data_IF_590930718228
#
_entry.id   IF_590930718228
#
_cell.length_a   1.000
_cell.length_b   1.000
_cell.length_c   1.000
_cell.angle_alpha   90.00
_cell.angle_beta   90.00
_cell.angle_gamma   90.00
#
_symmetry.space_group_name_H-M   'P 1'
#
loop_
_entity.id
_entity.type
_entity.pdbx_description
1 polymer ?
#
# COMPACT_ATOMS: atom_id res chain seq x y z
N UNK A 1 0.01 -2.59 10.67
CA UNK A 1 -1.94 -2.53 10.66
C UNK A 1 -1.89 -2.72 9.27
N UNK A 2 -1.46 -1.40 8.31
CA UNK A 2 -1.46 -1.79 6.92
C UNK A 2 -1.60 -3.13 6.34
N UNK A 3 -0.55 -3.96 6.65
CA UNK A 3 -0.31 -5.42 5.94
C UNK A 3 -1.82 -5.94 6.14
N UNK A 4 -1.99 -6.61 7.62
CA UNK A 4 -3.03 -7.21 7.82
C UNK A 4 -4.50 -6.77 7.47
N UNK A 5 -4.37 -5.26 7.26
CA UNK A 5 -5.50 -4.78 6.22
C UNK A 5 -5.80 -5.27 4.85
N UNK A 6 -4.73 -5.18 4.24
CA UNK A 6 -4.65 -5.75 2.89
C UNK A 6 -4.91 -7.10 2.91
N UNK A 7 -4.36 -7.60 3.42
CA UNK A 7 -4.53 -9.18 3.54
C UNK A 7 -5.75 -9.70 3.65
N UNK A 8 -6.60 -9.11 4.64
CA UNK A 8 -8.55 -9.01 5.16
C UNK A 8 -8.82 -8.31 3.99
N UNK A 9 -8.19 -7.80 3.25
CA UNK A 9 -8.97 -7.41 1.91
C UNK A 9 -8.94 -8.20 0.51
N UNK A 10 -8.43 -9.68 0.76
CA UNK A 10 -7.85 -11.03 -0.04
C UNK A 10 -6.67 -10.36 -0.83
N UNK A 11 -5.87 -9.83 -0.47
CA UNK A 11 -4.62 -9.18 -1.49
C UNK A 11 -3.63 -9.98 -0.21
N UNK A 12 -2.75 -10.77 -1.43
CA UNK A 12 -1.22 -11.53 -1.14
C UNK A 12 -0.17 -10.02 -0.54
N UNK A 13 0.16 -10.10 0.88
CA UNK A 13 1.09 -9.04 0.84
C UNK A 13 2.36 -9.87 1.24
N UNK A 14 3.66 -8.88 0.35
CA UNK A 14 4.78 -9.70 0.89
C UNK A 14 5.65 -8.62 1.34
N UNK A 15 6.57 -8.97 2.00
CA UNK A 15 7.88 -7.63 2.04
C UNK A 15 8.74 -7.86 1.43
N UNK A 16 8.83 -6.11 0.56
CA UNK A 16 9.70 -5.82 -0.51
C UNK A 16 11.24 -5.68 0.34
N UNK A 17 12.30 -6.58 -0.26
CA UNK A 17 13.75 -7.03 0.36
C UNK A 17 14.35 -5.09 -0.07
N UNK A 18 13.94 -4.58 -0.73
CA UNK A 18 14.28 -3.27 -1.67
C UNK A 18 13.83 -2.08 -0.86
N UNK A 19 14.36 -1.47 -0.36
CA UNK A 19 13.65 -0.22 0.94
C UNK A 19 13.11 0.92 -0.23
N UNK A 20 13.87 0.83 -1.67
CA UNK A 20 14.07 1.91 -2.37
C UNK A 20 12.93 2.33 -3.49
N UNK A 21 11.96 0.40 -3.04
CA UNK A 21 10.88 -0.11 -4.38
C UNK A 21 9.18 0.03 -3.68
N UNK A 22 9.73 0.24 -2.31
CA UNK A 22 8.35 0.30 -1.48
C UNK A 22 8.80 -0.25 -0.26
N UNK A 23 7.44 -0.29 0.32
CA UNK A 23 7.41 -1.19 1.85
C UNK A 23 6.81 -3.10 2.00
N UNK A 24 5.65 -2.85 0.99
CA UNK A 24 5.09 -4.22 0.70
C UNK A 24 4.97 -4.31 -0.63
N UNK A 25 4.43 -5.32 -1.36
CA UNK A 25 4.00 -6.04 -1.78
C UNK A 25 3.07 -6.83 -2.01
N UNK A 26 1.78 -5.75 -3.28
CA UNK A 26 0.22 -6.76 -2.65
C UNK A 26 0.23 -7.48 -4.17
N UNK A 27 -0.11 -8.96 -3.88
CA UNK A 27 0.03 -9.73 -5.00
C UNK A 27 -1.96 -10.27 -4.77
N UNK A 28 -2.48 -10.18 -6.51
CA UNK A 28 -4.13 -10.81 -6.20
C UNK A 28 -4.05 -12.18 -6.60
N UNK A 29 -4.10 -13.35 -5.98
CA UNK A 29 -4.15 -14.48 -6.54
C UNK A 29 -5.17 -14.50 -7.21
N UNK A 30 -6.60 -14.13 -7.53
CA UNK A 30 -7.67 -14.58 -7.93
C UNK A 30 -8.40 -14.22 -9.18
N UNK A 31 -7.40 -13.02 -9.48
CA UNK A 31 -7.45 -12.09 -10.59
C UNK A 31 -6.70 -12.62 -12.19
N UNK A 32 -7.05 -13.01 -12.80
CA UNK A 32 -6.09 -13.55 -14.15
C UNK A 32 -5.21 -12.77 -14.75
N UNK A 33 -4.94 -11.74 -13.92
CA UNK A 33 -4.51 -10.58 -14.30
C UNK A 33 -2.82 -10.44 -12.73
N UNK A 34 -2.10 -11.23 -13.36
CA UNK A 34 -0.58 -10.50 -11.86
C UNK A 34 -0.55 -9.65 -11.48
N UNK A 35 -1.78 -8.13 -11.38
CA UNK A 35 -1.23 -7.12 -10.78
C UNK A 35 -0.60 -7.04 -9.35
N UNK A 36 0.98 -6.81 -9.47
CA UNK A 36 1.75 -6.44 -8.37
C UNK A 36 1.43 -5.08 -8.00
N UNK A 37 1.09 -4.76 -6.80
CA UNK A 37 0.40 -3.56 -6.73
C UNK A 37 1.85 -3.39 -5.69
N UNK A 38 2.55 -2.43 -5.55
CA UNK A 38 3.63 -1.63 -4.73
C UNK A 38 3.01 -0.59 -3.85
N UNK A 39 3.22 -0.84 -2.64
CA UNK A 39 2.88 -0.13 -1.55
C UNK A 39 3.79 1.15 -1.04
N UNK A 40 4.08 1.69 -0.72
CA UNK A 40 4.69 2.28 0.38
C UNK A 40 4.50 2.86 1.52
N UNK A 41 4.53 2.20 2.56
CA UNK A 41 4.00 3.27 4.13
C UNK A 41 4.86 4.20 5.01
N UNK A 42 4.26 5.38 4.98
CA UNK A 42 5.70 6.05 5.65
C UNK A 42 4.84 7.31 6.06
N UNK A 43 5.65 8.42 6.63
CA UNK A 43 5.21 9.55 6.93
C UNK A 43 5.13 10.98 5.98
N UNK A 44 4.96 11.97 6.13
CA UNK A 44 4.79 13.30 5.19
C UNK A 44 6.36 13.06 4.33
N UNK A 45 7.09 12.57 4.77
CA UNK A 45 8.98 12.90 3.92
C UNK A 45 8.66 11.57 3.00
N UNK A 46 7.58 10.38 2.54
CA UNK A 46 7.85 9.48 1.94
C UNK A 46 7.60 9.76 0.75
N UNK A 47 7.74 9.59 -0.50
CA UNK A 47 7.69 10.21 -1.84
C UNK A 47 7.13 8.93 -2.60
N UNK A 48 6.55 8.74 -3.38
CA UNK A 48 6.36 8.09 -4.79
C UNK A 48 7.14 7.91 -5.84
N UNK A 49 8.23 7.56 -5.11
CA UNK A 49 10.25 7.23 -6.38
C UNK A 49 9.40 5.84 -6.83
N UNK A 50 8.84 5.41 -6.64
CA UNK A 50 8.86 4.27 -7.33
C UNK A 50 7.45 3.13 -7.14
N UNK A 51 7.00 3.05 -6.13
CA UNK A 51 5.70 2.66 -5.39
C UNK A 51 4.40 3.09 -6.16
N UNK A 52 3.68 2.13 -6.75
CA UNK A 52 2.22 2.34 -7.30
C UNK A 52 1.43 3.45 -6.61
N UNK A 53 1.49 3.06 -5.10
CA UNK A 53 0.68 3.61 -4.23
C UNK A 53 1.68 3.93 -2.70
N UNK A 54 1.42 5.10 -1.75
CA UNK A 54 1.83 5.33 -1.27
C UNK A 54 1.04 5.17 0.04
N UNK A 55 1.05 4.78 1.05
CA UNK A 55 0.23 5.26 2.21
C UNK A 55 0.77 6.27 3.38
N UNK A 56 -0.17 7.32 3.82
CA UNK A 56 0.65 8.33 4.80
C UNK A 56 -0.79 8.65 5.97
N UNK A 57 -0.21 8.67 6.61
CA UNK A 57 -0.63 8.63 7.99
C UNK A 57 -1.31 10.35 8.01
N UNK A 58 -0.24 11.42 7.63
CA UNK A 58 0.12 12.70 7.63
C UNK A 58 -1.19 13.45 6.83
N UNK A 59 -2.08 12.72 6.03
CA UNK A 59 -3.52 13.09 4.85
C UNK A 59 -4.36 12.58 5.38
N UNK A 60 -5.06 13.95 5.70
CA UNK A 60 -6.73 13.43 5.79
C UNK A 60 -7.60 13.22 4.56
N UNK A 61 -6.87 13.12 3.04
CA UNK A 61 -7.62 13.21 1.63
C UNK A 61 -6.83 12.15 1.08
N UNK A 62 -7.35 11.45 0.28
CA UNK A 62 -7.09 10.42 -0.67
C UNK A 62 -6.53 11.29 -2.42
N UNK A 63 -5.27 11.60 -2.46
CA UNK A 63 -4.79 11.84 -3.54
C UNK A 63 -4.20 10.60 -4.84
N UNK A 64 -3.86 11.16 -5.99
CA UNK A 64 -4.03 10.48 -7.06
C UNK A 64 -3.55 9.39 -7.08
N UNK A 65 -2.18 9.13 -6.02
CA UNK A 65 -1.78 7.50 -5.67
C UNK A 65 -1.36 7.57 -4.32
N UNK A 66 -2.10 8.26 -3.31
CA UNK A 66 -1.74 8.74 -1.94
C UNK A 66 -2.98 8.52 -1.19
N UNK A 67 -2.60 7.41 -0.46
CA UNK A 67 -3.91 6.67 0.53
C UNK A 67 -4.12 6.76 2.03
N UNK A 68 -5.07 7.69 2.45
CA UNK A 68 -4.60 7.97 3.84
C UNK A 68 -4.46 6.45 4.75
N UNK A 69 -3.94 6.48 5.78
CA UNK A 69 -3.52 5.34 7.02
C UNK A 69 -5.01 5.08 7.11
N UNK A 70 -5.97 5.68 7.67
CA UNK A 70 -7.35 5.62 7.99
C UNK A 70 -8.02 5.15 7.20
N UNK A 71 -8.10 5.62 5.55
CA UNK A 71 -9.04 4.97 5.04
C UNK A 71 -8.81 3.78 5.13
N UNK A 72 -7.99 3.23 4.95
CA UNK A 72 -7.51 1.48 5.26
C UNK A 72 -8.05 1.05 6.99
N UNK A 73 -8.09 1.98 7.43
CA UNK A 73 -8.33 1.34 9.09
C UNK A 73 -10.17 1.29 9.17
N UNK A 74 -10.84 2.45 8.25
CA UNK A 74 -12.59 2.48 8.40
C UNK A 74 -12.94 1.50 7.38
N UNK A 75 -12.31 0.78 6.36
CA UNK A 75 -12.19 -1.09 5.90
C UNK A 75 -12.76 -2.07 6.72
N UNK A 76 -12.70 -1.58 8.13
CA UNK A 76 -13.09 -2.51 8.59
C UNK A 76 -14.15 -1.81 9.99
#
# INVERSE_FOLDING_TARGET
MTAMLCTAGGFLVEAVKDETTGDFLLSKPYEAASNHIKIEVGGSSKSLKKADFVIRDDIDYPGDRTIPLWLLGMMY
#
